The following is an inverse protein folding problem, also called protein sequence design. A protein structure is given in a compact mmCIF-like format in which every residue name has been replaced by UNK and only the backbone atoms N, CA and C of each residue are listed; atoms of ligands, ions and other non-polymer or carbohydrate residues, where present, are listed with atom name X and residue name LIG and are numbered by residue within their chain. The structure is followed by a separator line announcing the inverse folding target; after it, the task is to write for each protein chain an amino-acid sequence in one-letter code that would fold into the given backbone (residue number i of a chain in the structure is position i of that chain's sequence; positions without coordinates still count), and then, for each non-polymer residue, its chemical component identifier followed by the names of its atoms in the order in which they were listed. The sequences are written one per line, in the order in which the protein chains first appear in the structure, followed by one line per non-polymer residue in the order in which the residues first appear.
data_IF_975351074285
#
_entry.id   IF_975351074285
#
_cell.length_a   1.000
_cell.length_b   1.000
_cell.length_c   1.000
_cell.angle_alpha   90.00
_cell.angle_beta   90.00
_cell.angle_gamma   90.00
#
_symmetry.space_group_name_H-M   'P 1'
#
loop_
_entity.id
_entity.type
_entity.pdbx_description
1 polymer ?
#
# COMPACT_ATOMS: atom_id res chain seq x y z
N UNK A 1 5.83 -45.87 27.93
CA UNK A 1 6.81 -45.74 26.99
C UNK A 1 5.57 -45.26 25.89
N UNK A 2 4.50 -46.22 25.79
CA UNK A 2 3.52 -45.61 25.04
C UNK A 2 2.97 -44.15 25.21
N UNK A 3 3.15 -43.60 25.81
CA UNK A 3 2.35 -41.82 26.05
C UNK A 3 3.89 -41.18 25.39
N UNK A 4 5.12 -41.47 25.66
CA UNK A 4 6.34 -40.59 24.74
C UNK A 4 6.37 -40.95 23.23
N UNK A 5 6.44 -41.96 22.46
CA UNK A 5 5.94 -42.28 21.11
C UNK A 5 4.83 -41.22 20.32
N UNK A 6 3.45 -41.75 21.42
CA UNK A 6 2.25 -41.02 20.49
C UNK A 6 2.57 -39.71 20.94
N UNK A 7 3.28 -38.93 21.80
CA UNK A 7 3.78 -37.46 21.69
C UNK A 7 4.58 -37.48 20.69
N UNK A 8 5.66 -37.57 20.11
CA UNK A 8 6.58 -37.64 19.33
C UNK A 8 6.03 -37.95 17.62
N UNK A 9 4.78 -39.27 17.78
CA UNK A 9 4.07 -39.32 16.46
C UNK A 9 3.28 -37.41 16.00
N UNK A 10 2.34 -37.07 17.53
CA UNK A 10 1.88 -36.15 16.54
C UNK A 10 2.49 -34.93 16.56
N UNK A 11 4.20 -34.46 17.08
CA UNK A 11 4.38 -32.89 16.76
C UNK A 11 5.88 -33.63 15.23
N UNK A 12 5.71 -34.64 14.94
CA UNK A 12 6.03 -35.30 14.07
C UNK A 12 4.88 -34.56 12.37
N UNK A 13 3.74 -35.33 12.96
CA UNK A 13 2.36 -35.23 11.89
C UNK A 13 2.24 -33.46 11.79
N UNK A 14 2.35 -32.78 13.08
CA UNK A 14 2.09 -31.47 13.04
C UNK A 14 3.16 -30.21 12.28
N UNK A 15 4.78 -30.84 12.17
CA UNK A 15 5.46 -30.50 11.67
C UNK A 15 5.27 -30.47 10.10
N UNK A 16 5.01 -32.02 9.74
CA UNK A 16 4.86 -32.41 8.53
C UNK A 16 3.46 -31.77 7.86
N UNK A 17 2.91 -31.38 8.33
CA UNK A 17 1.80 -30.09 8.32
C UNK A 17 2.05 -28.79 8.13
N UNK A 18 2.90 -28.04 8.42
CA UNK A 18 2.96 -26.97 8.89
C UNK A 18 4.20 -26.07 8.02
N UNK A 19 5.03 -27.68 8.01
CA UNK A 19 6.31 -27.11 7.01
C UNK A 19 7.14 -28.21 6.47
N UNK A 20 6.24 -28.57 5.15
CA UNK A 20 6.61 -30.20 4.93
C UNK A 20 8.06 -30.14 4.23
N UNK A 21 8.59 -29.13 3.62
CA UNK A 21 9.78 -28.84 3.08
C UNK A 21 11.01 -29.39 3.82
N UNK A 22 11.09 -28.39 5.43
CA UNK A 22 11.30 -28.66 6.61
C UNK A 22 11.46 -30.16 7.16
N UNK A 23 10.26 -30.61 7.06
CA UNK A 23 10.09 -32.00 7.72
C UNK A 23 10.48 -32.94 7.03
N UNK A 24 10.58 -33.08 5.71
CA UNK A 24 11.54 -34.48 4.79
C UNK A 24 12.49 -33.86 4.68
N UNK A 25 12.93 -32.25 5.28
CA UNK A 25 14.97 -32.35 5.21
C UNK A 25 15.35 -32.91 6.41
N UNK A 26 14.71 -32.81 7.56
CA UNK A 26 14.81 -33.10 9.07
C UNK A 26 14.79 -34.87 8.69
N UNK A 27 13.85 -35.10 8.76
CA UNK A 27 13.25 -36.50 8.81
C UNK A 27 14.68 -36.91 7.85
N UNK A 28 14.80 -36.65 6.43
CA UNK A 28 16.53 -37.45 5.63
C UNK A 28 17.31 -37.29 6.83
N UNK A 29 17.77 -36.30 7.68
CA UNK A 29 19.15 -36.27 7.71
C UNK A 29 18.67 -36.93 9.19
N UNK A 30 17.77 -37.34 9.99
CA UNK A 30 17.80 -38.25 11.47
C UNK A 30 17.74 -39.37 10.75
N UNK A 31 17.22 -39.91 9.49
CA UNK A 31 17.36 -41.31 8.86
C UNK A 31 18.51 -41.80 8.82
N UNK A 32 19.28 -40.74 7.75
CA UNK A 32 20.53 -40.87 7.41
C UNK A 32 21.53 -41.02 8.96
N UNK A 33 21.75 -40.46 9.64
CA UNK A 33 22.07 -40.36 11.02
C UNK A 33 22.03 -42.00 11.59
N UNK A 34 20.71 -42.31 11.53
CA UNK A 34 19.94 -43.91 12.46
C UNK A 34 21.24 -44.71 11.45
N UNK A 35 21.33 -44.68 10.01
CA UNK A 35 21.47 -45.58 9.13
C UNK A 35 23.32 -46.02 9.52
N UNK A 36 23.64 -44.28 9.29
CA UNK A 36 25.44 -44.47 9.57
C UNK A 36 25.81 -44.97 11.19
N UNK A 37 24.97 -45.05 11.92
CA UNK A 37 25.47 -45.34 13.05
C UNK A 37 25.04 -47.04 13.51
N UNK A 38 23.78 -47.34 12.87
CA UNK A 38 23.29 -48.83 12.70
C UNK A 38 24.56 -49.71 11.71
N UNK A 39 24.81 -48.73 10.51
CA UNK A 39 25.59 -49.48 9.39
C UNK A 39 27.80 -49.89 10.22
N UNK A 40 27.69 -49.03 11.07
CA UNK A 40 29.40 -48.72 11.08
C UNK A 40 29.67 -49.98 11.97
N UNK A 41 30.74 -50.49 11.03
CA UNK A 41 31.39 -51.85 11.18
C UNK A 41 32.39 -51.80 12.59
N UNK A 42 32.28 -52.52 13.32
CA UNK A 42 33.10 -52.43 14.68
C UNK A 42 34.74 -52.89 13.91
N UNK A 43 35.92 -52.68 14.41
CA UNK A 43 36.74 -52.74 13.69
C UNK A 43 37.47 -54.06 14.81
N UNK A 44 37.03 -54.13 15.86
CA UNK A 44 37.33 -55.85 16.65
C UNK A 44 37.00 -56.98 15.98
N UNK A 45 36.30 -56.84 15.06
CA UNK A 45 35.38 -58.87 14.58
C UNK A 45 35.93 -59.71 13.50
N UNK A 46 37.22 -59.85 13.96
CA UNK A 46 37.76 -60.53 13.13
C UNK A 46 38.30 -61.98 13.40
N UNK A 47 37.79 -62.10 15.24
CA UNK A 47 37.50 -63.94 15.87
C UNK A 47 36.26 -64.36 15.72
N UNK A 48 36.30 -65.55 15.21
CA UNK A 48 35.01 -66.33 15.20
C UNK A 48 33.87 -66.04 16.34
N UNK A 49 33.07 -65.47 15.99
CA UNK A 49 31.57 -64.76 16.77
C UNK A 49 30.64 -65.81 16.75
N UNK A 50 30.42 -66.35 17.55
CA UNK A 50 29.22 -66.73 18.01
C UNK A 50 27.55 -66.52 16.99
N UNK A 51 26.85 -66.67 16.74
CA UNK A 51 25.89 -66.15 16.35
C UNK A 51 24.78 -65.28 17.19
N UNK A 52 25.04 -66.06 18.75
CA UNK A 52 24.17 -64.95 19.27
C UNK A 52 24.98 -63.69 19.43
N UNK A 53 26.10 -63.61 19.53
CA UNK A 53 27.24 -62.38 19.92
C UNK A 53 26.86 -61.28 18.49
N UNK A 54 26.73 -61.74 17.70
CA UNK A 54 26.37 -60.81 16.53
C UNK A 54 25.41 -60.58 16.76
N UNK A 55 24.08 -61.34 17.38
CA UNK A 55 22.86 -60.80 17.03
C UNK A 55 22.74 -59.80 18.19
N UNK A 56 23.40 -60.09 19.54
CA UNK A 56 23.37 -58.59 20.76
C UNK A 56 24.18 -57.70 20.26
N UNK A 57 25.10 -57.63 19.57
CA UNK A 57 26.30 -56.44 19.10
C UNK A 57 24.84 -55.84 17.90
N UNK A 58 24.65 -56.35 17.77
CA UNK A 58 23.75 -55.83 16.44
C UNK A 58 22.07 -55.15 16.83
N UNK A 59 21.57 -55.85 17.82
CA UNK A 59 20.44 -55.12 18.70
C UNK A 59 21.13 -53.87 19.33
N UNK A 60 22.45 -54.53 20.11
CA UNK A 60 22.60 -53.14 21.03
C UNK A 60 22.86 -51.42 19.92
N UNK A 61 23.80 -51.85 19.03
CA UNK A 61 23.71 -50.91 17.68
C UNK A 61 22.85 -50.23 17.15
N UNK A 62 21.32 -51.05 17.25
CA UNK A 62 19.97 -50.25 16.76
C UNK A 62 19.45 -49.87 17.81
N UNK A 63 19.89 -49.94 19.27
CA UNK A 63 19.29 -49.22 20.10
C UNK A 63 19.50 -48.30 20.79
N UNK A 64 20.95 -48.06 20.49
CA UNK A 64 22.09 -46.70 20.61
C UNK A 64 21.58 -45.78 19.80
N UNK A 65 21.95 -46.51 18.19
CA UNK A 65 21.59 -45.48 17.16
C UNK A 65 19.92 -44.72 17.17
N UNK A 66 18.72 -45.54 18.02
CA UNK A 66 17.45 -45.15 17.81
C UNK A 66 17.39 -44.23 19.60
N UNK A 67 18.40 -44.98 20.58
CA UNK A 67 18.22 -43.49 21.41
C UNK A 67 19.03 -42.26 20.86
N UNK A 68 19.87 -41.97 19.99
CA UNK A 68 20.39 -40.83 19.57
C UNK A 68 19.53 -40.00 18.99
N UNK A 69 19.01 -40.80 17.94
CA UNK A 69 17.50 -40.28 17.21
C UNK A 69 16.80 -39.65 17.92
N UNK A 70 16.29 -40.53 19.09
CA UNK A 70 15.22 -39.96 19.68
C UNK A 70 15.50 -38.93 20.51
N UNK A 71 16.83 -38.76 21.02
CA UNK A 71 17.18 -38.05 22.10
C UNK A 71 17.62 -36.25 21.08
N UNK A 72 18.10 -36.28 19.63
CA UNK A 72 18.04 -35.21 19.12
C UNK A 72 16.57 -34.87 17.99
N UNK A 73 15.77 -35.84 18.58
CA UNK A 73 14.43 -35.30 17.94
C UNK A 73 13.54 -34.75 18.90
N UNK A 74 13.88 -35.28 20.33
CA UNK A 74 13.22 -34.36 21.59
C UNK A 74 13.63 -32.75 21.91
N UNK A 75 15.45 -32.71 21.21
CA UNK A 75 16.07 -31.53 21.53
C UNK A 75 15.46 -30.47 20.77
N UNK A 76 14.99 -31.06 19.20
CA UNK A 76 14.59 -29.94 18.36
C UNK A 76 13.26 -29.94 18.22
N UNK A 77 12.58 -31.06 18.93
CA UNK A 77 11.48 -30.08 19.51
C UNK A 77 10.82 -29.29 20.81
N UNK A 78 12.17 -28.83 21.69
CA UNK A 78 12.45 -28.42 22.63
C UNK A 78 12.72 -27.09 22.18
N UNK A 79 13.63 -26.97 21.31
CA UNK A 79 13.94 -26.02 20.69
C UNK A 79 13.02 -25.07 19.67
N UNK A 80 11.66 -25.60 18.96
CA UNK A 80 11.06 -25.28 18.81
C UNK A 80 9.91 -24.81 19.12
N UNK A 81 9.82 -25.66 20.59
CA UNK A 81 8.74 -24.95 21.51
C UNK A 81 9.16 -23.58 22.20
N UNK A 82 10.80 -23.62 22.03
CA UNK A 82 10.71 -22.40 22.68
C UNK A 82 11.29 -21.23 21.87
N UNK A 83 11.38 -21.32 20.69
CA UNK A 83 11.97 -20.14 19.19
C UNK A 83 10.22 -20.01 19.30
N UNK A 84 9.08 -20.69 19.45
CA UNK A 84 8.12 -20.31 18.67
C UNK A 84 7.58 -19.57 20.11
N UNK A 85 7.77 -19.93 21.24
CA UNK A 85 7.08 -18.60 22.81
C UNK A 85 8.39 -17.78 22.43
N UNK A 86 9.21 -17.69 22.74
CA UNK A 86 10.03 -16.69 22.48
C UNK A 86 9.58 -15.46 21.30
N UNK A 87 8.68 -16.40 19.99
CA UNK A 87 8.28 -15.38 18.94
C UNK A 87 6.76 -14.95 19.62
N UNK A 88 6.50 -15.76 20.27
CA UNK A 88 5.12 -15.32 20.90
C UNK A 88 4.80 -14.37 22.01
N UNK A 89 6.26 -14.00 22.67
CA UNK A 89 6.50 -13.30 24.00
C UNK A 89 6.76 -12.19 23.25
N UNK A 90 7.74 -12.07 22.37
CA UNK A 90 8.32 -11.07 21.66
C UNK A 90 7.29 -10.30 20.64
N UNK A 91 5.87 -11.20 20.10
CA UNK A 91 4.99 -10.45 19.46
C UNK A 91 4.46 -10.20 20.46
N UNK A 92 4.05 -10.18 21.84
CA UNK A 92 2.97 -10.00 22.28
C UNK A 92 3.46 -8.61 22.89
N UNK A 93 4.76 -8.50 23.87
CA UNK A 93 5.77 -7.57 24.31
C UNK A 93 5.77 -6.25 23.33
N UNK A 94 6.25 -6.76 22.18
CA UNK A 94 7.06 -5.82 21.27
C UNK A 94 6.29 -5.10 20.16
N UNK A 95 5.44 -5.87 19.98
CA UNK A 95 4.34 -5.85 18.70
C UNK A 95 4.76 -6.37 17.24
N UNK A 96 4.16 -7.11 16.39
CA UNK A 96 4.34 -7.22 15.20
C UNK A 96 4.76 -6.00 14.38
N UNK A 97 5.76 -5.95 13.61
CA UNK A 97 6.10 -5.09 12.86
C UNK A 97 5.70 -6.43 11.55
N UNK A 98 4.67 -6.27 11.34
CA UNK A 98 3.86 -7.63 10.41
C UNK A 98 3.05 -6.73 9.70
N UNK A 99 2.73 -7.00 8.57
CA UNK A 99 1.34 -6.44 7.94
C UNK A 99 0.06 -6.45 8.36
N UNK A 100 -0.40 -7.93 9.01
CA UNK A 100 -1.58 -7.65 10.14
C UNK A 100 -1.47 -6.11 11.14
N UNK A 101 -0.11 -5.74 12.08
CA UNK A 101 0.05 -5.16 12.63
C UNK A 101 0.23 -3.16 12.03
N UNK A 102 0.41 -3.28 10.94
CA UNK A 102 1.12 -2.22 10.23
C UNK A 102 -0.71 -2.28 9.40
N UNK A 103 -1.33 -2.82 8.88
CA UNK A 103 -2.70 -2.28 8.54
C UNK A 103 -3.82 -2.04 9.81
N UNK A 104 -3.43 -2.55 11.06
CA UNK A 104 -4.13 -2.10 11.73
C UNK A 104 -4.08 -1.01 12.78
N UNK A 105 -2.44 0.03 12.66
CA UNK A 105 -2.12 1.02 13.14
C UNK A 105 -2.35 2.28 11.58
N UNK A 106 -2.86 1.80 10.76
CA UNK A 106 -3.53 2.66 9.61
C UNK A 106 -4.56 3.14 9.46
N UNK A 107 -5.45 2.25 10.34
CA UNK A 107 -6.90 2.52 10.73
C UNK A 107 -7.13 3.55 11.73
N UNK A 108 -6.05 3.60 12.64
CA UNK A 108 -6.01 4.85 13.81
C UNK A 108 -5.13 5.42 13.54
N UNK A 109 -3.84 5.53 12.88
CA UNK A 109 -3.46 7.56 13.25
C UNK A 109 -3.36 7.58 10.90
N UNK A 110 -3.88 7.04 10.32
CA UNK A 110 -4.10 6.99 9.16
C UNK A 110 -3.20 6.15 7.99
N UNK A 111 -3.85 5.86 7.20
CA UNK A 111 -2.97 5.56 5.69
C UNK A 111 -1.91 6.10 4.69
N UNK A 112 -1.15 5.70 4.22
CA UNK A 112 -0.34 6.15 3.35
C UNK A 112 -1.62 6.86 2.13
N UNK A 113 -1.20 8.30 1.93
CA UNK A 113 -1.79 9.27 1.25
C UNK A 113 -1.11 9.36 -0.12
N UNK A 114 -2.29 9.11 -1.27
CA UNK A 114 -2.41 9.38 -2.65
C UNK A 114 -3.42 10.80 -3.06
N UNK A 115 -3.16 11.99 -2.79
CA UNK A 115 -3.69 12.59 -3.72
C UNK A 115 -3.26 12.88 -5.15
N UNK A 116 -4.96 12.84 -5.58
CA UNK A 116 -4.76 12.76 -7.41
C UNK A 116 -5.41 13.91 -7.40
N UNK A 117 -5.09 14.44 -8.57
CA UNK A 117 -5.40 16.10 -9.22
C UNK A 117 -7.01 15.90 -9.13
N UNK A 118 -7.44 17.24 -8.77
CA UNK A 118 -9.01 17.76 -9.28
C UNK A 118 -9.19 17.37 -10.75
N UNK A 119 -10.72 16.85 -11.17
CA UNK A 119 -11.25 16.48 -12.46
C UNK A 119 -11.81 17.80 -12.77
N UNK A 120 -12.09 18.12 -13.63
CA UNK A 120 -13.61 19.22 -14.15
C UNK A 120 -13.86 18.04 -15.23
N UNK A 121 -14.97 17.23 -15.87
CA UNK A 121 -15.60 17.22 -16.66
C UNK A 121 -16.75 17.92 -17.06
N UNK A 122 -16.77 18.44 -18.27
CA UNK A 122 -17.67 19.17 -19.16
C UNK A 122 -18.83 18.49 -20.47
N UNK A 123 -19.99 18.38 -20.21
CA UNK A 123 -20.85 18.12 -20.82
C UNK A 123 -22.04 19.04 -21.23
N UNK A 124 -22.97 18.68 -21.88
CA UNK A 124 -24.28 19.15 -22.83
C UNK A 124 -25.15 18.23 -23.23
N UNK A 125 -26.24 18.29 -22.33
CA UNK A 125 -27.42 17.30 -23.03
C UNK A 125 -27.50 17.79 -24.48
N UNK A 126 -27.72 17.01 -25.60
CA UNK A 126 -27.92 17.39 -26.74
C UNK A 126 -30.08 16.16 -27.21
N UNK A 127 -30.80 16.74 -28.04
CA UNK A 127 -31.79 16.02 -28.12
C UNK A 127 -31.86 15.38 -29.68
N UNK A 128 -31.60 14.22 -29.49
CA UNK A 128 -31.44 13.61 -30.45
C UNK A 128 -32.75 12.86 -31.03
N UNK A 129 -32.99 12.68 -32.48
CA UNK A 129 -34.13 11.94 -32.96
C UNK A 129 -33.72 10.57 -33.36
N UNK A 130 -34.03 9.88 -33.12
CA UNK A 130 -33.91 8.36 -33.04
C UNK A 130 -34.95 7.77 -34.38
N UNK A 131 -35.12 7.43 -35.65
CA UNK A 131 -35.77 7.08 -36.27
C UNK A 131 -35.41 5.06 -36.29
N UNK A 132 -36.86 4.51 -35.74
CA UNK A 132 -36.53 3.36 -36.02
C UNK A 132 -37.70 2.93 -37.18
N UNK A 133 -36.89 2.23 -38.18
CA UNK A 133 -37.74 1.97 -39.39
C UNK A 133 -38.09 0.26 -38.93
N UNK A 134 -39.35 0.02 -39.48
CA UNK A 134 -40.02 -1.51 -38.93
C UNK A 134 -39.57 -2.22 -40.11
N UNK A 135 -39.38 -3.72 -39.63
CA UNK A 135 -39.29 -4.40 -41.17
C UNK A 135 -40.04 -4.53 -41.88
N UNK A 136 -41.66 -4.36 -41.62
CA UNK A 136 -42.42 -4.30 -42.82
C UNK A 136 -42.54 -2.60 -42.85
N UNK A 137 -42.68 -2.60 -44.43
CA UNK A 137 -42.64 -1.18 -44.97
C UNK A 137 -43.80 -0.39 -44.85
N UNK A 138 -45.18 -1.07 -44.59
CA UNK A 138 -46.34 -0.68 -44.37
C UNK A 138 -46.43 0.82 -43.11
N UNK A 139 -45.30 0.19 -42.11
CA UNK A 139 -45.31 0.65 -40.62
C UNK A 139 -44.59 2.34 -40.54
N UNK A 140 -45.34 2.98 -40.13
CA UNK A 140 -44.93 4.64 -40.50
C UNK A 140 -43.40 4.79 -39.56
N UNK A 141 -42.55 4.84 -39.36
CA UNK A 141 -41.00 5.14 -38.92
C UNK A 141 -41.30 5.29 -37.48
N UNK A 142 -40.75 4.83 -36.28
CA UNK A 142 -41.14 5.39 -35.20
C UNK A 142 -39.97 6.07 -34.54
N UNK A 143 -40.42 7.69 -34.75
CA UNK A 143 -39.52 8.79 -33.97
C UNK A 143 -39.41 8.49 -32.32
N UNK A 144 -38.31 8.50 -32.60
CA UNK A 144 -38.44 8.77 -30.75
C UNK A 144 -37.48 9.74 -30.24
N UNK A 145 -37.51 10.87 -29.51
CA UNK A 145 -36.91 11.95 -28.71
C UNK A 145 -35.53 10.84 -28.07
N UNK A 146 -34.71 10.89 -28.06
CA UNK A 146 -33.82 10.81 -26.93
C UNK A 146 -32.61 11.46 -26.48
N UNK A 147 -32.70 12.18 -24.93
CA UNK A 147 -31.57 12.80 -24.75
C UNK A 147 -30.10 12.13 -24.26
N UNK A 148 -29.68 12.66 -25.31
CA UNK A 148 -27.60 12.25 -25.31
C UNK A 148 -26.83 13.22 -24.33
N UNK A 149 -25.88 12.85 -23.53
CA UNK A 149 -24.90 12.88 -23.15
C UNK A 149 -24.04 13.56 -24.01
N UNK A 150 -23.39 14.70 -24.19
CA UNK A 150 -22.16 14.67 -25.18
C UNK A 150 -21.18 15.26 -23.95
N UNK A 151 -19.55 14.58 -24.28
CA UNK A 151 -18.78 15.11 -23.25
C UNK A 151 -17.87 16.07 -24.28
N UNK A 152 -17.54 17.65 -23.83
CA UNK A 152 -16.80 18.28 -23.90
C UNK A 152 -14.95 17.90 -24.24
N UNK A 153 -14.66 17.90 -25.12
CA UNK A 153 -13.01 17.59 -25.40
C UNK A 153 -12.50 18.67 -25.31
N UNK A 154 -11.31 18.78 -24.31
CA UNK A 154 -10.48 19.89 -23.57
C UNK A 154 -9.90 19.98 -22.71
N UNK A 155 -8.56 19.98 -22.60
CA UNK A 155 -7.71 20.83 -21.62
C UNK A 155 -8.65 22.01 -20.87
N UNK A 156 -9.11 21.95 -19.55
CA UNK A 156 -9.71 23.07 -18.77
C UNK A 156 -8.51 23.71 -17.89
N UNK A 157 -7.55 22.85 -17.31
CA UNK A 157 -6.35 23.56 -16.87
C UNK A 157 -5.66 24.83 -17.65
N UNK A 158 -5.36 25.48 -16.89
CA UNK A 158 -4.71 26.85 -17.26
C UNK A 158 -3.18 26.78 -16.93
N UNK A 159 -3.35 26.97 -15.02
CA UNK A 159 -2.56 26.42 -13.89
C UNK A 159 -2.82 25.84 -12.68
N UNK A 160 -1.45 25.38 -12.16
CA UNK A 160 -1.97 25.03 -11.25
C UNK A 160 -0.57 25.15 -10.12
N UNK A 161 -1.26 25.78 -8.78
CA UNK A 161 0.11 25.82 -8.21
C UNK A 161 -0.41 25.05 -6.44
N UNK A 162 0.34 24.66 -6.18
CA UNK A 162 -0.09 23.62 -4.80
C UNK A 162 0.97 23.99 -3.53
N UNK A 163 0.64 24.22 -2.01
CA UNK A 163 1.28 24.53 -1.11
C UNK A 163 1.15 22.68 -0.47
N UNK A 164 2.19 22.22 0.29
CA UNK A 164 2.09 21.11 0.97
C UNK A 164 3.19 20.76 2.05
N UNK A 165 2.27 21.26 3.59
CA UNK A 165 3.25 21.26 4.75
C UNK A 165 2.97 19.58 5.30
N UNK A 166 4.29 18.85 5.13
CA UNK A 166 4.39 17.83 5.70
C UNK A 166 5.30 17.85 7.23
N UNK A 167 4.37 17.58 8.26
CA UNK A 167 5.25 17.68 9.29
C UNK A 167 5.59 16.07 10.28
N UNK A 168 6.48 15.67 10.64
CA UNK A 168 6.65 14.23 10.88
C UNK A 168 6.25 14.21 12.22
N UNK A 169 5.46 13.08 12.87
CA UNK A 169 4.79 12.46 13.75
C UNK A 169 4.59 11.15 13.75
N UNK A 170 6.08 10.66 14.17
CA UNK A 170 6.31 9.15 14.52
C UNK A 170 5.68 8.75 15.70
N UNK A 171 5.07 7.80 15.20
CA UNK A 171 4.16 6.87 16.50
C UNK A 171 4.74 5.31 17.08
N UNK A 172 4.77 5.15 17.83
CA UNK A 172 5.20 4.02 18.71
C UNK A 172 3.54 3.06 19.36
N UNK A 173 4.22 1.96 19.06
CA UNK A 173 2.89 1.03 19.40
C UNK A 173 3.89 -0.29 19.42
N UNK A 174 3.40 -0.41 20.82
CA UNK A 174 4.72 -1.65 21.53
C UNK A 174 5.87 -1.20 21.14
N UNK A 175 6.98 -1.70 20.66
CA UNK A 175 8.55 -1.59 20.67
C UNK A 175 8.58 -0.86 18.91
N UNK A 176 7.50 -1.27 18.09
CA UNK A 176 7.63 -0.80 16.81
C UNK A 176 7.11 0.44 16.96
N UNK A 177 8.09 1.26 15.76
CA UNK A 177 7.77 2.74 15.68
C UNK A 177 7.54 3.24 14.25
N UNK A 178 6.40 4.08 13.79
CA UNK A 178 6.15 4.04 12.73
C UNK A 178 6.07 5.41 11.97
N UNK A 179 6.86 5.53 10.64
CA UNK A 179 6.90 7.21 10.35
C UNK A 179 5.87 7.67 10.02
N UNK A 180 4.46 8.06 11.30
CA UNK A 180 3.19 8.85 10.96
C UNK A 180 3.92 10.41 10.48
N UNK A 181 2.74 11.39 10.33
CA UNK A 181 3.16 12.65 9.50
C UNK A 181 1.46 13.43 9.92
N UNK A 182 1.87 14.71 9.98
CA UNK A 182 0.24 15.81 9.66
C UNK A 182 1.00 16.61 8.59
N UNK A 183 -0.23 16.73 7.75
CA UNK A 183 -0.27 17.51 6.22
C UNK A 183 -1.12 18.72 6.86
N UNK A 184 -0.85 19.81 6.23
CA UNK A 184 -1.68 20.80 5.76
C UNK A 184 -1.17 21.27 3.95
N UNK A 185 -2.67 20.53 3.29
CA UNK A 185 -2.84 20.77 2.19
C UNK A 185 -3.06 21.93 1.92
N UNK A 186 -2.80 22.70 0.41
CA UNK A 186 -3.40 23.90 -0.22
C UNK A 186 -3.36 24.06 -1.48
N UNK A 187 -4.38 23.04 -2.33
CA UNK A 187 -4.36 23.06 -3.84
C UNK A 187 -4.91 24.07 -4.35
N UNK A 188 -4.38 25.25 -5.73
CA UNK A 188 -5.21 25.93 -6.18
C UNK A 188 -5.20 25.55 -8.04
N UNK A 189 -6.00 25.78 -8.39
CA UNK A 189 -6.19 25.89 -9.91
C UNK A 189 -6.89 26.77 -10.38
N UNK A 190 -6.31 27.02 -12.04
CA UNK A 190 -6.74 28.02 -13.04
C UNK A 190 -8.00 27.20 -13.60
N UNK A 191 -8.71 26.94 -13.89
CA UNK A 191 -9.29 26.85 -15.02
C UNK A 191 -10.09 27.73 -16.19
N UNK A 192 -10.20 26.60 -17.39
CA UNK A 192 -11.31 27.30 -18.30
C UNK A 192 -12.04 26.27 -18.73
N UNK A 193 -13.71 26.92 -19.05
CA UNK A 193 -13.86 25.87 -19.94
C UNK A 193 -13.79 25.84 -20.74
N UNK A 194 -13.63 24.47 -21.58
CA UNK A 194 -12.95 24.68 -23.27
C UNK A 194 -14.50 24.84 -23.88
N UNK A 195 -15.59 24.80 -23.56
CA UNK A 195 -16.71 24.96 -24.70
C UNK A 195 -17.16 26.45 -25.07
N UNK A 196 -18.07 26.36 -26.12
CA UNK A 196 -18.19 27.66 -27.08
C UNK A 196 -19.61 27.89 -26.63
N UNK A 197 -19.95 26.88 -25.93
CA UNK A 197 -21.70 26.89 -25.24
C UNK A 197 -21.44 27.08 -24.16
N UNK A 198 -22.59 26.93 -23.58
CA UNK A 198 -23.55 26.88 -21.81
C UNK A 198 -23.41 25.47 -22.23
N UNK A 199 -22.94 24.81 -20.87
CA UNK A 199 -22.51 23.47 -20.61
C UNK A 199 -22.56 23.20 -19.16
N UNK A 200 -22.62 21.75 -18.70
CA UNK A 200 -22.92 21.43 -17.14
C UNK A 200 -20.78 21.28 -16.91
N UNK A 201 -20.62 21.24 -15.67
CA UNK A 201 -19.02 20.94 -15.02
C UNK A 201 -18.93 19.82 -14.06
N UNK A 202 -18.92 18.66 -14.00
CA UNK A 202 -18.88 17.86 -12.53
C UNK A 202 -17.17 18.35 -12.44
N UNK A 203 -17.29 19.16 -11.27
CA UNK A 203 -15.71 19.11 -10.44
C UNK A 203 -16.04 17.84 -9.34
N UNK A 204 -14.71 16.98 -9.67
CA UNK A 204 -14.55 15.77 -8.77
C UNK A 204 -12.84 16.19 -7.54
N UNK A 205 -12.76 16.14 -6.65
CA UNK A 205 -11.70 16.19 -5.74
C UNK A 205 -11.73 14.92 -4.98
N UNK A 206 -10.67 13.80 -5.43
CA UNK A 206 -10.38 12.71 -4.70
C UNK A 206 -10.26 13.12 -3.31
N UNK A 207 -10.17 12.91 -2.35
CA UNK A 207 -9.63 12.90 -0.88
C UNK A 207 -8.59 11.35 -1.22
N UNK A 208 -7.01 12.15 -0.36
CA UNK A 208 -6.42 11.21 -0.18
C UNK A 208 -5.94 9.67 0.15
N UNK A 209 -7.18 9.23 1.12
CA UNK A 209 -7.28 8.22 2.10
C UNK A 209 -8.65 8.01 1.68
N UNK A 210 -9.27 6.72 1.73
CA UNK A 210 -11.07 6.40 2.39
C UNK A 210 -10.64 6.23 3.69
N UNK A 211 -11.69 6.68 4.41
CA UNK A 211 -11.24 7.13 5.62
C UNK A 211 -10.66 7.45 6.54
N UNK A 212 -9.85 8.38 5.66
CA UNK A 212 -9.06 9.50 6.42
C UNK A 212 -9.62 10.29 7.26
N UNK A 213 -8.82 11.21 8.10
CA UNK A 213 -9.57 12.52 9.10
C UNK A 213 -8.95 13.59 7.97
N UNK A 214 -10.08 14.05 7.67
CA UNK A 214 -10.14 15.87 7.27
C UNK A 214 -10.00 16.88 8.17
N UNK A 215 -9.48 18.25 8.43
CA UNK A 215 -10.08 19.08 9.49
C UNK A 215 -9.51 19.88 8.85
N UNK A 216 -10.55 21.55 8.93
CA UNK A 216 -10.39 22.41 8.11
C UNK A 216 -10.83 22.61 6.71
N UNK A 217 -11.67 21.81 6.60
CA UNK A 217 -11.60 21.57 4.81
C UNK A 217 -12.30 23.02 4.43
N UNK A 218 -11.93 23.23 3.65
CA UNK A 218 -12.60 24.67 3.16
C UNK A 218 -12.23 24.46 1.52
N UNK A 219 -13.37 24.81 0.68
CA UNK A 219 -13.16 24.67 -0.78
C UNK A 219 -13.95 25.92 -1.28
N UNK A 220 -13.32 27.01 -1.99
CA UNK A 220 -13.80 27.83 -2.95
C UNK A 220 -13.44 28.36 -4.39
N UNK A 221 -14.61 28.46 -5.27
CA UNK A 221 -14.58 28.81 -6.18
C UNK A 221 -14.82 30.33 -6.27
N UNK A 222 -13.69 30.84 -6.84
CA UNK A 222 -13.81 32.43 -7.34
C UNK A 222 -14.05 32.59 -5.75
N UNK A 223 -13.28 32.33 -5.08
CA UNK A 223 -13.31 33.04 -3.82
C UNK A 223 -14.86 32.87 -2.82
N UNK A 224 -15.71 32.64 -3.09
CA UNK A 224 -17.00 31.77 -3.06
C UNK A 224 -16.65 30.60 -2.25
N UNK A 225 -16.69 30.44 -0.55
CA UNK A 225 -17.29 28.81 -0.37
C UNK A 225 -18.52 27.81 -0.95
N UNK A 226 -17.69 26.99 -1.71
CA UNK A 226 -18.60 25.88 -2.21
C UNK A 226 -19.10 24.40 -1.29
N UNK A 227 -18.27 24.85 -0.71
CA UNK A 227 -17.99 22.94 0.31
C UNK A 227 -19.26 22.74 0.74
N UNK A 228 -20.51 23.59 1.72
CA UNK A 228 -21.96 23.32 1.87
C UNK A 228 -22.63 22.37 0.16
N UNK A 229 -22.23 23.24 -0.73
CA UNK A 229 -23.06 22.04 -1.67
C UNK A 229 -22.35 21.27 -2.97
N UNK A 230 -21.17 20.75 -2.40
CA UNK A 230 -20.44 19.17 -2.45
C UNK A 230 -21.29 18.41 -1.98
N UNK A 231 -21.22 17.46 -2.77
CA UNK A 231 -21.38 15.88 -2.17
C UNK A 231 -20.12 15.44 -1.88
N UNK A 232 -20.50 13.93 -0.85
CA UNK A 232 -18.98 13.36 -0.98
C UNK A 232 -19.71 12.44 -1.24
N UNK A 233 -18.70 11.78 -2.24
CA UNK A 233 -19.61 10.50 -2.78
C UNK A 233 -18.13 9.72 -3.46
N UNK A 234 -18.15 8.36 -3.36
CA UNK A 234 -16.55 7.57 -3.52
C UNK A 234 -15.42 8.22 -2.79
N UNK A 235 -15.33 8.80 -1.93
CA UNK A 235 -14.16 9.77 -0.91
C UNK A 235 -13.83 10.99 -2.03
N UNK A 236 -14.86 11.63 -2.82
CA UNK A 236 -14.16 12.56 -3.41
C UNK A 236 -15.27 13.43 -2.60
N UNK A 237 -15.06 14.94 -3.29
CA UNK A 237 -15.51 15.88 -3.42
C UNK A 237 -15.92 16.37 -4.64
N UNK A 238 -17.49 16.44 -4.95
CA UNK A 238 -18.25 16.31 -5.62
C UNK A 238 -18.93 17.61 -6.41
N UNK A 239 -19.36 18.29 -6.82
CA UNK A 239 -19.87 19.70 -6.92
C UNK A 239 -20.50 19.61 -9.11
N UNK A 240 -21.67 19.46 -9.67
CA UNK A 240 -21.76 19.61 -10.24
C UNK A 240 -22.93 21.44 -10.81
N UNK A 241 -22.12 21.95 -11.33
CA UNK A 241 -22.55 23.29 -11.65
C UNK A 241 -22.48 23.98 -13.40
N UNK A 242 -23.62 24.62 -13.45
CA UNK A 242 -23.48 25.38 -14.95
C UNK A 242 -22.28 26.22 -15.21
N UNK A 243 -21.73 25.85 -16.27
CA UNK A 243 -20.83 26.96 -17.19
C UNK A 243 -21.17 27.56 -18.07
N UNK A 244 -20.75 28.66 -17.70
CA UNK A 244 -20.39 29.62 -19.42
C UNK A 244 -19.53 29.46 -20.19
N UNK A 245 -19.86 29.77 -21.71
CA UNK A 245 -18.59 29.67 -22.65
C UNK A 245 -17.42 30.08 -22.16
N UNK A 246 -16.72 29.65 -22.28
CA UNK A 246 -14.70 29.93 -21.74
C UNK A 246 -14.47 30.59 -20.10
N UNK A 247 -15.69 30.13 -19.70
CA UNK A 247 -15.62 30.48 -17.90
C UNK A 247 -14.50 30.21 -17.31
N UNK A 248 -13.78 31.16 -16.94
CA UNK A 248 -12.82 30.91 -16.13
C UNK A 248 -12.94 30.75 -14.12
N UNK A 249 -12.75 29.93 -14.08
CA UNK A 249 -12.48 29.36 -12.56
C UNK A 249 -10.86 29.40 -11.59
N UNK A 250 -11.38 29.79 -10.59
CA UNK A 250 -10.50 29.72 -10.06
C UNK A 250 -10.66 28.78 -8.42
N UNK A 251 -10.01 27.81 -8.63
CA UNK A 251 -10.67 26.88 -7.23
C UNK A 251 -9.47 26.60 -6.22
N UNK A 252 -9.84 26.58 -5.26
CA UNK A 252 -9.10 26.39 -3.97
C UNK A 252 -9.61 25.07 -3.26
N UNK A 253 -8.62 24.17 -2.47
CA UNK A 253 -9.10 23.04 -1.68
C UNK A 253 -8.14 23.05 -1.33
N UNK A 254 -8.28 23.41 0.05
CA UNK A 254 -7.47 23.37 1.62
C UNK A 254 -8.05 22.34 2.75
N UNK A 255 -7.42 21.48 3.40
CA UNK A 255 -7.38 20.96 4.64
C UNK A 255 -6.20 20.35 5.03
N UNK A 256 -6.33 19.90 6.28
CA UNK A 256 -5.50 19.24 7.18
C UNK A 256 -5.78 17.83 7.39
N UNK A 257 -4.57 16.81 7.38
CA UNK A 257 -5.11 15.72 7.58
C UNK A 257 -3.56 14.83 8.14
N UNK A 258 -3.52 13.55 8.32
CA UNK A 258 -2.67 12.65 8.92
C UNK A 258 -2.25 11.38 8.18
N UNK A 259 -1.43 10.87 8.16
CA UNK A 259 -1.12 9.81 7.16
C UNK A 259 0.55 8.66 8.02
N UNK A 260 0.56 7.87 7.24
CA UNK A 260 1.94 7.28 7.83
C UNK A 260 2.81 7.19 6.21
N UNK A 261 4.00 6.61 6.44
CA UNK A 261 5.14 5.96 5.81
C UNK A 261 5.27 6.75 4.60
N UNK A 262 4.58 7.28 3.94
CA UNK A 262 4.64 7.96 2.29
C UNK A 262 3.26 9.09 2.05
N UNK A 263 4.06 10.10 1.98
CA UNK A 263 2.58 11.06 0.89
C UNK A 263 3.06 10.99 -0.70
N UNK A 264 1.90 11.08 -1.15
CA UNK A 264 2.45 11.29 -2.79
C UNK A 264 1.12 12.19 -3.39
N UNK A 265 1.74 12.42 -4.42
CA UNK A 265 0.89 13.71 -5.55
C UNK A 265 0.56 12.86 -6.81
N UNK A 266 -0.02 13.00 -7.35
CA UNK A 266 -0.44 12.82 -9.16
C UNK A 266 -1.26 13.29 -9.98
N UNK A 267 -0.70 14.09 -11.12
CA UNK A 267 -1.86 14.07 -12.12
C UNK A 267 -2.03 12.95 -13.22
N UNK A 268 -3.09 12.58 -12.87
CA UNK A 268 -3.27 10.87 -13.34
C UNK A 268 -4.38 11.29 -14.67
N UNK A 269 -4.80 12.32 -15.40
CA UNK A 269 -4.97 12.48 -16.78
C UNK A 269 -3.91 12.61 -17.26
N UNK A 270 -4.03 11.96 -18.63
CA UNK A 270 -3.09 11.78 -19.80
C UNK A 270 -3.47 13.63 -20.98
N UNK A 271 -2.93 14.80 -19.78
CA UNK A 271 -3.23 16.16 -20.60
C UNK A 271 -1.28 16.79 -20.61
N UNK A 272 -1.03 17.50 -21.57
CA UNK A 272 -0.82 18.56 -21.35
C UNK A 272 -0.76 19.15 -20.00
N UNK A 273 0.63 19.21 -19.34
CA UNK A 273 0.56 20.52 -17.91
C UNK A 273 1.33 21.70 -18.00
N UNK A 274 0.77 22.33 -18.21
CA UNK A 274 0.88 23.92 -18.00
C UNK A 274 0.76 24.90 -17.11
N UNK A 275 2.11 25.38 -16.40
CA UNK A 275 2.34 26.52 -15.56
C UNK A 275 1.74 26.01 -13.87
N UNK A 276 2.11 24.72 -14.26
CA UNK A 276 2.24 24.08 -12.75
C UNK A 276 3.34 24.37 -11.32
N UNK A 277 2.85 24.37 -10.26
CA UNK A 277 4.08 24.24 -9.70
C UNK A 277 3.39 23.25 -7.94
N UNK A 278 4.35 22.32 -7.35
CA UNK A 278 4.13 21.91 -6.09
C UNK A 278 4.91 22.31 -5.75
N UNK A 279 4.70 23.01 -4.27
CA UNK A 279 5.95 23.00 -3.24
C UNK A 279 5.45 22.18 -2.06
N UNK A 280 6.58 21.20 -1.54
CA UNK A 280 6.75 20.21 -0.43
C UNK A 280 7.45 20.69 0.58
N UNK A 281 6.75 21.68 1.79
CA UNK A 281 7.45 21.86 2.90
C UNK A 281 7.24 20.64 4.01
N UNK A 282 8.97 20.95 3.79
CA UNK A 282 9.17 19.15 5.11
C UNK A 282 10.01 20.14 6.20
N UNK A 283 9.03 20.72 7.13
CA UNK A 283 9.98 21.56 7.91
C UNK A 283 11.37 21.08 9.16
N UNK A 284 11.27 19.46 9.37
CA UNK A 284 11.78 18.59 10.10
C UNK A 284 12.45 17.74 9.23
N UNK A 285 12.68 17.59 7.90
CA UNK A 285 12.79 16.33 7.40
C UNK A 285 14.20 17.03 6.13
N UNK A 286 15.54 16.32 7.10
CA UNK A 286 16.77 17.46 6.08
C UNK A 286 16.98 16.70 4.87
N UNK A 287 17.50 17.32 3.98
CA UNK A 287 17.89 17.21 2.24
C UNK A 287 18.27 15.66 2.47
N UNK A 288 19.67 15.88 3.61
CA UNK A 288 20.42 14.20 3.23
C UNK A 288 19.76 13.07 3.63
N UNK A 289 18.69 13.10 4.61
CA UNK A 289 17.27 11.95 4.50
C UNK A 289 16.46 11.85 3.75
N UNK A 290 16.42 12.77 2.39
CA UNK A 290 15.29 12.45 1.47
C UNK A 290 15.25 10.89 0.93
N UNK A 291 13.74 10.62 1.19
CA UNK A 291 13.32 9.52 -0.20
C UNK A 291 12.59 9.62 -0.57
N UNK A 292 12.08 9.05 -2.22
CA UNK A 292 11.30 9.14 -2.56
C UNK A 292 10.10 7.80 -3.03
N UNK A 293 9.27 7.66 -2.72
CA UNK A 293 8.06 6.78 -3.19
C UNK A 293 8.29 6.32 -4.58
N UNK A 294 7.91 4.90 -5.26
CA UNK A 294 8.37 4.28 -6.24
C UNK A 294 7.24 5.26 -7.01
N UNK A 295 7.66 5.27 -8.09
CA UNK A 295 6.89 5.62 -9.72
C UNK A 295 6.93 7.64 -9.41
N UNK A 296 7.78 8.34 -8.33
CA UNK A 296 8.23 9.64 -8.70
C UNK A 296 9.24 10.26 -8.96
N UNK A 297 8.81 11.36 -10.01
CA UNK A 297 10.06 12.10 -10.19
C UNK A 297 10.99 13.18 -9.38
N UNK A 298 12.04 13.21 -9.74
CA UNK A 298 12.79 14.28 -8.58
C UNK A 298 12.34 15.92 -8.62
N UNK A 299 12.16 15.67 -7.90
CA UNK A 299 12.07 17.85 -7.58
C UNK A 299 12.86 18.19 -8.66
N UNK A 300 12.02 19.70 -9.37
CA UNK A 300 13.22 20.51 -10.14
C UNK A 300 14.30 20.99 -9.25
N UNK A 301 13.76 21.41 -7.87
CA UNK A 301 14.53 21.74 -6.61
C UNK A 301 14.66 21.67 -6.04
N UNK A 302 15.35 21.20 -4.48
CA UNK A 302 15.71 21.01 -3.10
C UNK A 302 16.37 21.94 -2.83
N UNK A 303 15.72 22.80 -1.70
CA UNK A 303 16.20 23.78 -0.87
C UNK A 303 16.73 23.47 1.13
N UNK A 304 17.37 23.26 1.37
CA UNK A 304 17.09 23.68 3.26
C UNK A 304 16.19 24.50 3.48
N UNK A 305 15.73 24.37 4.13
CA UNK A 305 14.36 25.48 5.09
C UNK A 305 15.17 26.36 5.79
N UNK A 306 14.73 27.81 5.84
CA UNK A 306 15.35 28.47 6.35
C UNK A 306 16.22 28.78 7.77
N UNK A 307 15.64 27.61 8.47
CA UNK A 307 15.75 27.03 10.19
C UNK A 307 17.23 26.26 10.06
N UNK A 308 17.57 25.12 8.51
CA UNK A 308 17.92 24.73 8.71
C UNK A 308 18.01 22.89 8.74
N UNK A 309 16.71 22.84 9.61
CA UNK A 309 16.58 21.65 9.75
C UNK A 309 15.63 20.39 9.13
N UNK A 310 14.76 21.27 7.79
CA UNK A 310 13.99 20.61 7.20
C UNK A 310 14.50 20.86 5.68
N UNK A 311 13.43 20.52 4.85
CA UNK A 311 13.91 20.83 3.08
C UNK A 311 12.80 21.48 2.38
N UNK A 312 13.09 22.06 1.66
CA UNK A 312 11.90 22.40 1.02
C UNK A 312 12.31 22.15 -0.60
N UNK A 313 11.00 20.93 -1.14
CA UNK A 313 10.94 20.26 -2.43
C UNK A 313 9.97 20.89 -3.41
N UNK A 314 10.74 21.70 -4.70
CA UNK A 314 9.52 22.26 -5.88
C UNK A 314 9.87 21.20 -7.11
N UNK A 315 8.46 20.98 -7.21
CA UNK A 315 8.16 20.42 -8.62
C UNK A 315 7.57 21.44 -9.66
N UNK A 316 7.94 21.80 -10.63
CA UNK A 316 7.64 22.60 -11.71
C UNK A 316 7.57 21.99 -13.05
N UNK A 317 6.59 22.01 -13.86
CA UNK A 317 6.00 21.35 -14.76
C UNK A 317 5.43 22.55 -15.69
N UNK A 318 5.99 22.63 -16.84
CA UNK A 318 5.27 23.62 -17.81
C UNK A 318 5.47 23.06 -19.48
N UNK A 319 4.66 23.16 -19.92
CA UNK A 319 4.43 22.27 -21.84
C UNK A 319 4.69 20.99 -21.30
N UNK A 320 4.41 20.00 -20.23
CA UNK A 320 4.67 18.79 -19.97
C UNK A 320 3.66 17.85 -20.45
N UNK A 321 3.62 16.42 -20.85
CA UNK A 321 3.76 15.26 -20.43
C UNK A 321 3.72 14.40 -19.51
N UNK A 322 3.27 14.15 -18.18
CA UNK A 322 3.87 13.57 -17.33
C UNK A 322 2.74 12.68 -16.34
N UNK A 323 2.78 10.89 -16.18
CA UNK A 323 2.19 10.45 -14.95
C UNK A 323 3.09 9.71 -14.12
N UNK A 324 4.58 10.76 -14.07
CA UNK A 324 4.71 10.26 -12.62
C UNK A 324 4.56 11.35 -11.40
N UNK A 325 4.69 10.44 -10.48
CA UNK A 325 4.30 10.92 -9.28
C UNK A 325 5.33 11.65 -8.10
N UNK A 326 4.71 12.53 -7.35
CA UNK A 326 5.55 13.62 -6.86
C UNK A 326 5.63 13.24 -5.23
N UNK A 327 6.17 13.12 -4.35
CA UNK A 327 6.21 12.81 -2.93
C UNK A 327 7.36 12.82 -2.46
N UNK A 328 7.30 12.11 -0.56
CA UNK A 328 8.26 11.60 -0.11
C UNK A 328 8.11 10.30 0.81
N UNK A 329 8.85 9.73 0.54
CA UNK A 329 8.95 8.37 1.37
C UNK A 329 9.37 8.90 2.75
N UNK A 330 8.62 8.74 4.08
CA UNK A 330 9.10 9.36 5.41
C UNK A 330 10.33 8.27 5.74
N UNK A 331 11.22 8.34 6.15
CA UNK A 331 12.34 7.31 6.68
C UNK A 331 11.37 6.59 8.04
N UNK A 332 11.63 4.99 7.75
CA UNK A 332 11.63 4.05 8.29
C UNK A 332 12.64 4.00 9.85
N UNK A 333 12.34 4.56 11.16
CA UNK A 333 13.40 4.91 12.15
C UNK A 333 13.58 3.24 12.55
N UNK A 334 14.97 2.98 12.57
CA UNK A 334 15.46 1.83 12.66
C UNK A 334 15.39 1.22 14.16
#
# INVERSE_FOLDING_TARGET
MKTLVTRLVGRASDLAQTQPLLALCLGAALFALFLSLWLRKSPAAEAKTSLVWTLYSQTGRFLLAAAVVLLLAQTLAVLRTYLRNSVAHFQQTHGRITEANYNAVQTIWGAEQTQRELTLKVYYDEEVTERTEFEDPAKPALLRKKMVQRHVVGNPFIAAAHDVTLTQNPRKKGSALYGGYETACRFTWKLESPADRETKGTLRFPLPAQGGIYDELRVTINGEDVLPRMELSDAALVLTRDLAPHEKLDVLIAFKSRGMSQWYFQVPEQREIRDFTLALNLPDLPTARLNYPEGCMSPTSVEPTLVGRGSLLTYRLDHAISHKGMGISLPTLP
#
